data_IF_963376214565
#
_entry.id   IF_963376214565
#
_cell.length_a   1.000
_cell.length_b   1.000
_cell.length_c   1.000
_cell.angle_alpha   90.00
_cell.angle_beta   90.00
_cell.angle_gamma   90.00
#
_symmetry.space_group_name_H-M   'P 1'
#
loop_
_entity.id
_entity.type
_entity.pdbx_description
1 polymer ?
#
# COMPACT_ATOMS: atom_id res chain seq x y z
N UNK A 1 -37.48 21.15 -1.91
CA UNK A 1 -36.61 21.93 -1.80
C UNK A 1 -35.36 20.19 -1.85
N UNK A 2 -35.01 18.95 -3.33
CA UNK A 2 -34.66 18.54 -3.25
C UNK A 2 -33.23 18.29 -4.34
N UNK A 3 -33.33 19.69 -4.49
CA UNK A 3 -31.86 20.37 -6.03
C UNK A 3 -30.70 20.21 -5.83
N UNK A 4 -30.16 19.75 -4.36
CA UNK A 4 -28.70 19.90 -3.59
C UNK A 4 -28.25 18.24 -3.31
N UNK A 5 -28.93 17.29 -4.10
CA UNK A 5 -28.46 15.53 -3.63
C UNK A 5 -28.08 15.35 -5.25
N UNK A 6 -27.66 16.11 -6.07
CA UNK A 6 -26.94 15.41 -7.58
C UNK A 6 -25.80 16.65 -7.36
N UNK A 7 -24.50 16.32 -7.01
CA UNK A 7 -23.14 16.37 -6.46
C UNK A 7 -22.65 14.87 -7.26
N UNK A 8 -22.00 14.35 -8.27
CA UNK A 8 -20.74 14.05 -8.80
C UNK A 8 -20.82 12.56 -9.41
N UNK A 9 -22.04 12.47 -10.59
CA UNK A 9 -21.60 11.49 -11.31
C UNK A 9 -21.43 12.44 -12.44
N UNK A 10 -20.37 12.22 -12.30
CA UNK A 10 -19.80 12.90 -14.25
C UNK A 10 -20.27 12.08 -15.32
N UNK A 11 -20.50 12.55 -15.91
CA UNK A 11 -21.17 12.05 -17.27
C UNK A 11 -19.86 11.50 -18.41
N UNK A 12 -19.83 10.05 -18.20
CA UNK A 12 -18.78 9.22 -18.50
C UNK A 12 -18.56 9.54 -20.41
N UNK A 13 -18.39 10.56 -20.58
CA UNK A 13 -17.49 11.23 -22.18
C UNK A 13 -16.78 10.20 -22.30
N UNK A 14 -16.51 9.09 -22.40
CA UNK A 14 -15.05 7.80 -22.93
C UNK A 14 -13.66 7.96 -22.48
N UNK A 15 -13.82 8.61 -21.18
CA UNK A 15 -12.58 8.26 -20.34
C UNK A 15 -12.56 7.68 -19.33
N UNK A 16 -11.41 7.06 -18.42
CA UNK A 16 -11.48 6.33 -17.33
C UNK A 16 -11.68 7.52 -15.92
N UNK A 17 -12.60 6.72 -14.91
CA UNK A 17 -13.05 7.61 -14.30
C UNK A 17 -11.58 7.82 -12.84
N UNK A 18 -11.83 9.04 -12.92
CA UNK A 18 -10.80 9.39 -11.85
C UNK A 18 -10.93 8.52 -10.48
N UNK A 19 -12.11 8.28 -9.79
CA UNK A 19 -12.14 7.51 -8.86
C UNK A 19 -11.53 6.56 -8.95
N UNK A 20 -11.36 5.69 -10.03
CA UNK A 20 -10.64 4.10 -10.64
C UNK A 20 -9.57 4.31 -10.53
N UNK A 21 -8.91 5.44 -11.01
CA UNK A 21 -7.40 5.75 -10.73
C UNK A 21 -6.95 5.90 -9.41
N UNK A 22 -7.56 7.17 -8.70
CA UNK A 22 -7.59 7.30 -7.55
C UNK A 22 -7.23 5.75 -6.36
N UNK A 23 -8.28 4.56 -6.51
CA UNK A 23 -8.41 3.43 -5.88
C UNK A 23 -7.05 2.84 -6.51
N UNK A 24 -6.47 2.64 -7.91
CA UNK A 24 -5.69 1.84 -8.21
C UNK A 24 -4.56 2.29 -7.48
N UNK A 25 -4.03 3.75 -7.79
CA UNK A 25 -3.01 4.33 -7.24
C UNK A 25 -2.39 3.95 -5.61
N UNK A 26 -3.82 3.99 -4.90
CA UNK A 26 -4.08 3.94 -3.58
C UNK A 26 -3.40 2.37 -3.05
N UNK A 27 -4.72 1.80 -3.40
CA UNK A 27 -3.79 0.33 -3.00
C UNK A 27 -2.73 -0.40 -3.68
N UNK A 28 -2.00 -0.45 -4.92
CA UNK A 28 -1.12 -0.50 -5.25
C UNK A 28 0.29 0.70 -4.22
N UNK A 29 -0.09 1.55 -3.97
CA UNK A 29 1.08 2.12 -2.81
C UNK A 29 0.74 1.32 -1.75
N UNK A 30 -0.26 1.17 -1.31
CA UNK A 30 -0.39 0.99 0.22
C UNK A 30 0.42 -0.81 -0.15
N UNK A 31 -0.12 -1.58 -1.14
CA UNK A 31 0.71 -2.61 -0.73
C UNK A 31 2.71 -2.81 -1.13
N UNK A 32 2.29 -1.66 -1.53
CA UNK A 32 4.24 -1.58 -1.82
C UNK A 32 4.71 -1.03 -0.72
N UNK A 33 3.86 -0.02 -0.40
CA UNK A 33 4.14 0.21 1.13
C UNK A 33 4.21 -0.63 2.17
N UNK A 34 3.27 -1.56 2.54
CA UNK A 34 3.55 -2.38 3.83
C UNK A 34 4.77 -3.74 2.91
N UNK A 35 4.52 -3.56 1.99
CA UNK A 35 5.77 -4.91 1.52
C UNK A 35 6.91 -4.59 1.75
N UNK A 36 7.30 -3.43 1.28
CA UNK A 36 9.14 -2.76 1.19
C UNK A 36 8.82 -2.11 2.92
N UNK A 37 8.48 -1.72 3.49
CA UNK A 37 8.00 -1.55 4.86
C UNK A 37 8.21 -2.89 5.69
N UNK A 38 7.72 -3.84 4.79
CA UNK A 38 7.88 -4.91 6.18
C UNK A 38 9.43 -5.96 6.26
N UNK A 39 9.98 -5.96 4.87
CA UNK A 39 11.14 -6.47 4.42
C UNK A 39 12.01 -5.19 5.00
N UNK A 40 12.01 -4.08 4.79
CA UNK A 40 12.85 -2.96 5.79
C UNK A 40 13.02 -3.74 7.13
N UNK A 41 11.52 -3.64 7.97
CA UNK A 41 11.69 -4.00 9.17
C UNK A 41 12.64 -4.97 10.00
N UNK A 42 11.99 -6.63 9.06
CA UNK A 42 12.71 -7.56 9.42
C UNK A 42 14.49 -7.94 8.89
N UNK A 43 14.20 -7.44 8.12
CA UNK A 43 16.34 -6.59 8.00
C UNK A 43 17.03 -5.86 9.04
N UNK A 44 15.73 -5.12 9.86
CA UNK A 44 16.35 -4.41 10.92
C UNK A 44 16.92 -4.80 12.04
N UNK A 45 17.78 -3.95 12.72
CA UNK A 45 18.04 -4.86 14.22
C UNK A 45 16.87 -5.01 14.69
N UNK A 46 17.00 -6.59 15.38
CA UNK A 46 15.80 -6.99 16.20
C UNK A 46 15.84 -6.42 17.69
N UNK A 47 14.47 -5.81 18.36
CA UNK A 47 14.41 -5.19 19.32
C UNK A 47 14.64 -6.18 20.23
N UNK A 48 14.92 -5.50 22.02
CA UNK A 48 15.15 -6.56 22.81
C UNK A 48 14.44 -7.73 22.74
N UNK A 49 14.72 -8.76 23.20
CA UNK A 49 13.79 -10.22 23.38
C UNK A 49 13.36 -10.80 22.11
N UNK A 50 13.91 -9.99 21.17
CA UNK A 50 13.55 -10.86 19.77
C UNK A 50 14.82 -11.28 19.32
N UNK A 51 15.62 -11.49 19.61
CA UNK A 51 17.08 -11.65 19.07
C UNK A 51 17.35 -12.92 18.45
N UNK A 52 16.81 -14.26 19.13
CA UNK A 52 16.96 -15.31 19.17
C UNK A 52 15.49 -16.53 18.10
N UNK A 53 14.44 -14.77 17.63
CA UNK A 53 13.03 -14.94 16.75
C UNK A 53 14.37 -14.89 15.43
N UNK A 54 13.96 -16.01 14.09
CA UNK A 54 14.12 -16.29 13.25
C UNK A 54 12.84 -15.19 12.25
N UNK A 55 13.28 -14.71 10.90
CA UNK A 55 12.66 -13.76 10.00
C UNK A 55 11.93 -14.97 9.34
N UNK A 56 10.30 -14.63 9.14
CA UNK A 56 9.74 -15.61 7.85
C UNK A 56 9.96 -15.48 6.94
N UNK A 57 9.84 -17.11 6.40
CA UNK A 57 10.79 -17.31 5.01
C UNK A 57 10.80 -16.68 3.76
N UNK A 58 9.09 -15.42 3.90
CA UNK A 58 8.83 -14.93 2.87
C UNK A 58 9.60 -13.62 2.57
N UNK A 59 10.01 -13.25 3.42
CA UNK A 59 10.76 -12.41 3.44
C UNK A 59 12.28 -12.50 2.75
N UNK A 60 12.86 -11.87 1.95
CA UNK A 60 14.16 -11.78 0.97
C UNK A 60 15.53 -11.42 1.74
N UNK A 61 16.22 -11.69 2.03
CA UNK A 61 17.47 -11.04 2.79
C UNK A 61 18.06 -9.94 1.89
N UNK A 62 18.14 -9.03 2.59
CA UNK A 62 19.01 -7.94 2.29
C UNK A 62 20.32 -8.12 2.46
N UNK A 63 21.46 -8.38 1.36
CA UNK A 63 22.87 -8.51 1.53
C UNK A 63 23.14 -7.00 1.66
N UNK A 64 24.02 -6.54 2.35
CA UNK A 64 24.77 -5.21 2.54
C UNK A 64 26.24 -5.57 1.54
N UNK A 65 26.85 -4.93 1.01
CA UNK A 65 28.05 -5.48 -0.21
C UNK A 65 29.36 -4.89 0.97
#
# INVERSE_FOLDING_TARGET
MYLLMQEGVAEATGGVPYSLFLNIVGVVGFIAAVGIGSVAWYNSKRPTGWEGNERPDIVPEIKKD
#
